data_IF_026589683941
#
_entry.id   IF_026589683941
#
_cell.length_a   1.000
_cell.length_b   1.000
_cell.length_c   1.000
_cell.angle_alpha   90.00
_cell.angle_beta   90.00
_cell.angle_gamma   90.00
#
_symmetry.space_group_name_H-M   'P 1'
#
loop_
_entity.id
_entity.type
_entity.pdbx_description
1 polymer ?
#
# COMPACT_ATOMS: atom_id res chain seq x y z
N UNK A 1 3.16 -24.73 8.29
CA UNK A 1 3.96 -23.56 7.76
C UNK A 1 3.62 -22.17 7.53
N UNK A 2 4.26 -21.25 8.25
CA UNK A 2 3.50 -19.82 7.82
C UNK A 2 3.91 -19.62 6.47
N UNK A 3 2.69 -19.46 5.59
CA UNK A 3 3.52 -18.58 3.81
C UNK A 3 3.41 -17.54 4.13
N UNK A 4 4.40 -16.66 4.90
CA UNK A 4 4.51 -15.23 4.55
C UNK A 4 4.71 -14.65 3.05
N UNK A 5 4.27 -14.06 2.67
CA UNK A 5 4.13 -13.03 1.32
C UNK A 5 3.15 -13.55 0.58
N UNK A 6 2.44 -14.53 1.01
CA UNK A 6 1.25 -14.87 0.09
C UNK A 6 0.16 -14.21 0.07
N UNK A 7 -0.20 -12.68 0.94
CA UNK A 7 -0.93 -12.37 0.57
C UNK A 7 -0.52 -10.76 0.65
N UNK A 8 -1.28 -9.68 -0.58
CA UNK A 8 -0.50 -8.46 -0.45
C UNK A 8 -1.92 -7.58 -1.01
N UNK A 9 -1.21 -6.48 -1.39
CA UNK A 9 -2.94 -5.31 -1.50
C UNK A 9 -1.84 -4.30 -2.24
N UNK A 10 -2.96 -3.29 -2.67
CA UNK A 10 -2.90 -2.79 -3.52
C UNK A 10 -4.18 -2.02 -3.24
N UNK A 11 -3.31 -0.21 -3.35
CA UNK A 11 -4.48 1.15 -3.44
C UNK A 11 -4.00 2.07 -4.49
N UNK A 12 -5.29 2.95 -4.66
CA UNK A 12 -4.61 4.50 -5.38
C UNK A 12 -4.88 5.11 -4.38
N UNK A 13 -4.14 6.30 -5.29
CA UNK A 13 -4.04 7.55 -4.16
C UNK A 13 -3.71 8.59 -5.34
N UNK A 14 -4.79 9.59 -5.38
CA UNK A 14 -5.23 10.37 -6.43
C UNK A 14 -4.88 11.90 -5.41
N UNK A 15 -4.40 12.61 -5.66
CA UNK A 15 -4.40 13.94 -4.64
C UNK A 15 -5.50 14.62 -4.64
N UNK A 16 -6.19 15.25 -3.66
CA UNK A 16 -7.66 15.56 -3.59
C UNK A 16 -8.94 14.87 -3.68
N UNK A 17 -8.36 14.00 -4.35
CA UNK A 17 -9.85 12.74 -4.88
C UNK A 17 -9.79 11.34 -3.46
N UNK A 18 -9.15 11.29 -2.47
CA UNK A 18 -9.29 10.53 -1.57
C UNK A 18 -8.08 10.45 -0.33
N UNK A 19 -8.31 9.37 0.49
CA UNK A 19 -6.98 9.23 1.50
C UNK A 19 -6.01 9.40 0.19
N UNK A 20 -4.44 9.75 1.26
CA UNK A 20 -2.96 9.04 0.93
C UNK A 20 -2.68 8.27 1.62
N UNK A 21 -1.63 8.23 1.19
CA UNK A 21 -0.88 7.04 2.21
C UNK A 21 -1.35 6.79 3.81
N UNK A 22 -0.46 8.21 4.07
CA UNK A 22 -0.49 8.31 5.61
C UNK A 22 -2.01 9.35 6.22
N UNK A 23 -3.01 9.01 6.01
CA UNK A 23 -4.29 8.99 6.11
C UNK A 23 -4.67 7.43 6.50
N UNK A 24 -4.02 6.46 6.06
CA UNK A 24 -4.39 5.28 6.69
C UNK A 24 -3.33 4.38 7.14
N UNK A 25 -1.99 4.94 7.11
CA UNK A 25 -1.05 4.46 7.74
C UNK A 25 -0.57 5.71 8.91
N UNK A 26 -0.81 6.23 9.63
CA UNK A 26 -0.73 7.35 10.28
C UNK A 26 0.86 7.53 10.83
N UNK A 27 1.35 6.55 11.44
CA UNK A 27 2.63 6.79 11.60
C UNK A 27 3.61 5.31 11.23
N UNK A 28 5.30 5.62 11.23
CA UNK A 28 5.68 4.64 10.19
C UNK A 28 5.62 3.39 11.76
N UNK A 29 5.54 1.82 11.26
CA UNK A 29 5.65 0.75 12.66
C UNK A 29 7.12 1.00 13.02
N UNK A 30 7.22 0.50 14.27
CA UNK A 30 8.36 0.77 15.26
C UNK A 30 9.45 -0.34 14.52
N UNK A 31 10.47 -0.12 14.06
CA UNK A 31 11.75 -0.76 13.62
C UNK A 31 11.55 -2.51 14.28
N UNK A 32 11.76 -2.68 15.24
CA UNK A 32 11.49 -4.09 15.35
C UNK A 32 9.89 -4.56 15.39
N UNK A 33 8.87 -4.31 15.04
CA UNK A 33 7.39 -4.53 14.10
C UNK A 33 7.96 -5.36 13.15
N UNK A 34 8.37 -4.89 12.06
CA UNK A 34 8.78 -4.93 10.76
C UNK A 34 9.74 -6.30 10.43
N UNK A 35 9.46 -7.32 9.96
CA UNK A 35 10.51 -8.79 9.52
C UNK A 35 11.29 -7.97 8.70
N UNK A 36 12.49 -8.53 8.64
CA UNK A 36 13.68 -8.23 7.84
C UNK A 36 13.38 -9.06 6.36
N UNK A 37 13.92 -8.99 5.37
CA UNK A 37 13.40 -9.63 4.15
C UNK A 37 13.87 -11.55 4.07
N UNK A 38 15.18 -11.42 5.16
CA UNK A 38 15.42 -12.76 5.10
C UNK A 38 13.96 -13.25 6.31
N UNK A 39 13.50 -12.86 7.09
CA UNK A 39 12.73 -13.30 7.97
C UNK A 39 11.05 -13.47 7.60
N UNK A 40 10.70 -12.84 6.17
CA UNK A 40 9.31 -12.90 6.09
C UNK A 40 9.09 -13.35 4.38
N UNK A 41 10.23 -13.56 3.62
CA UNK A 41 10.04 -13.85 2.58
C UNK A 41 8.98 -13.46 1.62
N UNK A 42 8.93 -13.52 0.10
CA UNK A 42 7.83 -13.08 -0.70
C UNK A 42 7.93 -14.84 -1.71
N UNK A 43 6.38 -14.83 -1.86
CA UNK A 43 6.45 -15.86 -3.36
C UNK A 43 6.42 -15.22 -4.38
N UNK A 44 7.62 -15.36 -5.37
CA UNK A 44 8.08 -14.05 -6.29
C UNK A 44 6.55 -13.87 -7.23
N UNK A 45 6.44 -15.11 -7.45
CA UNK A 45 4.90 -15.37 -8.42
C UNK A 45 3.51 -13.83 -8.31
N UNK A 46 3.60 -13.67 -7.04
CA UNK A 46 3.09 -12.39 -5.84
C UNK A 46 3.44 -11.20 -6.81
N UNK A 47 4.56 -11.01 -6.78
CA UNK A 47 4.96 -9.75 -6.88
C UNK A 47 4.34 -9.33 -8.71
N UNK A 48 4.61 -10.56 -9.84
CA UNK A 48 3.99 -10.79 -10.81
C UNK A 48 2.44 -9.99 -10.87
N UNK A 49 1.81 -10.95 -10.44
CA UNK A 49 -0.25 -10.58 -9.92
C UNK A 49 -0.33 -9.51 -9.64
N UNK A 50 0.45 -8.64 -7.94
CA UNK A 50 0.08 -7.70 -7.50
C UNK A 50 1.13 -6.45 -8.77
N UNK A 51 1.81 -6.85 -9.42
CA UNK A 51 2.48 -5.61 -10.57
C UNK A 51 1.27 -5.46 -11.42
N UNK A 52 1.03 -6.82 -12.11
CA UNK A 52 -0.10 -6.41 -13.09
C UNK A 52 -1.60 -5.60 -13.04
N UNK A 53 -1.92 -5.77 -11.97
CA UNK A 53 -3.28 -5.04 -11.27
C UNK A 53 -3.10 -3.88 -11.05
N UNK A 54 -1.12 -3.56 -10.45
CA UNK A 54 -1.08 -1.86 -10.46
C UNK A 54 -1.05 -1.77 -11.45
N UNK A 55 -0.62 -2.09 -12.90
CA UNK A 55 -0.31 -1.40 -13.87
C UNK A 55 -1.63 -1.15 -14.52
N UNK A 56 -2.71 -2.49 -14.64
CA UNK A 56 -4.27 -1.85 -14.57
C UNK A 56 -4.88 -0.79 -14.26
N UNK A 57 -4.49 -0.33 -12.75
CA UNK A 57 -5.09 0.36 -12.75
C UNK A 57 -4.13 2.32 -12.67
N UNK A 58 -2.89 2.23 -13.56
CA UNK A 58 -2.34 3.29 -13.83
C UNK A 58 -3.03 3.29 -15.68
N UNK A 59 -3.26 2.13 -16.76
CA UNK A 59 -3.37 2.50 -17.67
C UNK A 59 -5.34 2.83 -17.33
N UNK A 60 -5.96 2.77 -16.50
CA UNK A 60 -7.49 2.74 -16.56
C UNK A 60 -7.36 4.89 -16.24
N UNK A 61 -6.24 4.91 -15.36
CA UNK A 61 -5.99 6.37 -14.79
C UNK A 61 -5.82 6.85 -16.50
N UNK A 62 -4.35 6.52 -16.83
CA UNK A 62 -4.60 7.68 -18.51
C UNK A 62 -5.62 7.45 -19.24
N UNK A 63 -5.91 6.22 -19.54
CA UNK A 63 -7.31 6.43 -20.24
C UNK A 63 -9.14 7.05 -19.61
N UNK A 64 -8.89 7.11 -18.04
CA UNK A 64 -10.41 7.90 -18.34
C UNK A 64 -11.36 7.30 -17.93
N UNK A 65 -11.04 5.19 -18.12
CA UNK A 65 -11.82 4.53 -17.97
C UNK A 65 -12.00 3.89 -16.85
N UNK A 66 -13.52 3.04 -16.49
CA UNK A 66 -13.46 2.37 -15.18
C UNK A 66 -13.62 2.60 -13.94
N UNK A 67 -13.21 2.31 -12.56
CA UNK A 67 -13.13 3.06 -11.56
C UNK A 67 -11.92 2.27 -10.96
N UNK A 68 -11.26 3.64 -10.26
CA UNK A 68 -10.30 3.35 -9.74
C UNK A 68 -10.06 2.94 -7.98
N UNK A 69 -9.41 2.63 -7.58
CA UNK A 69 -9.20 1.53 -6.36
C UNK A 69 -8.99 2.56 -5.04
N UNK A 70 -9.30 3.71 -5.69
CA UNK A 70 -9.50 5.41 -4.98
C UNK A 70 -10.64 5.62 -3.99
N UNK A 71 -9.65 5.35 -2.44
CA UNK A 71 -10.75 5.37 -1.48
C UNK A 71 -10.85 3.54 -1.02
N UNK A 72 -9.95 3.01 -1.62
CA UNK A 72 -10.30 1.26 -1.13
C UNK A 72 -9.27 0.84 -1.14
N UNK A 73 -9.16 -0.08 -0.37
CA UNK A 73 -7.92 -1.18 -0.39
C UNK A 73 -8.16 -2.45 -1.10
N UNK A 74 -7.30 -2.59 -1.86
CA UNK A 74 -7.75 -4.38 -2.60
C UNK A 74 -6.54 -5.15 -1.88
N UNK A 75 -7.38 -6.49 -0.93
CA UNK A 75 -5.93 -7.40 -0.30
C UNK A 75 -6.29 -8.34 -1.75
N UNK A 76 -5.23 -9.59 -1.74
CA UNK A 76 -5.25 -10.45 -2.30
C UNK A 76 -4.65 -11.85 -1.87
N UNK A 77 -5.41 -12.65 -1.11
CA UNK A 77 -4.70 -14.17 -1.07
C UNK A 77 -4.46 -14.79 -1.59
N UNK A 78 -3.35 -15.39 -1.83
CA UNK A 78 -3.16 -16.27 -3.07
C UNK A 78 -2.91 -17.87 -2.58
N UNK A 79 -3.24 -18.12 -1.64
CA UNK A 79 -3.61 -19.54 -0.60
C UNK A 79 -4.98 -19.54 -0.37
N UNK A 80 -5.64 -19.16 -0.52
CA UNK A 80 -7.26 -19.34 -1.05
C UNK A 80 -8.03 -18.54 -1.98
N UNK A 81 -6.85 -17.99 -3.09
CA UNK A 81 -7.79 -17.03 -4.09
C UNK A 81 -8.76 -15.99 -4.04
N UNK A 82 -8.48 -15.15 -2.70
CA UNK A 82 -9.73 -14.48 -2.64
C UNK A 82 -8.81 -13.10 -2.67
N UNK A 83 -9.55 -12.10 -3.09
CA UNK A 83 -9.67 -10.66 -3.53
C UNK A 83 -10.58 -10.29 -2.20
N UNK A 84 -10.41 -9.26 -1.62
CA UNK A 84 -11.05 -8.83 -0.49
C UNK A 84 -11.21 -7.27 -0.89
N UNK A 85 -12.39 -6.20 -0.69
CA UNK A 85 -12.50 -5.12 -1.33
C UNK A 85 -12.93 -4.05 -0.07
N UNK A 86 -11.59 -3.07 0.75
CA UNK A 86 -12.12 -2.50 1.64
C UNK A 86 -12.09 -1.21 1.71
N UNK A 87 -13.55 -0.60 2.00
CA UNK A 87 -13.70 0.71 2.24
C UNK A 87 -12.23 1.52 3.06
N UNK A 88 -11.58 2.06 2.76
CA UNK A 88 -11.21 3.24 3.53
C UNK A 88 -11.64 4.54 3.77
N UNK A 89 -11.30 5.23 5.24
CA UNK A 89 -11.79 6.61 5.66
C UNK A 89 -11.42 7.49 4.92
N UNK A 90 -12.66 8.19 5.11
CA UNK A 90 -13.36 9.41 3.90
C UNK A 90 -12.83 10.55 4.22
N UNK A 91 -12.59 11.21 5.83
CA UNK A 91 -12.34 12.35 6.40
C UNK A 91 -10.68 12.61 6.50
N UNK A 92 -10.33 13.04 5.39
CA UNK A 92 -8.53 13.52 5.70
C UNK A 92 -8.41 14.40 6.28
N UNK A 93 -8.96 15.15 7.03
CA UNK A 93 -8.83 16.63 7.18
C UNK A 93 -7.74 16.79 8.12
N UNK A 94 -7.30 15.77 9.09
CA UNK A 94 -7.01 15.62 9.99
C UNK A 94 -5.02 14.89 9.87
N UNK A 95 -5.06 14.62 8.62
CA UNK A 95 -3.86 14.05 7.92
C UNK A 95 -3.05 15.26 7.70
N UNK A 96 -1.51 14.48 8.27
CA UNK A 96 -0.38 15.30 8.50
C UNK A 96 0.78 15.50 7.26
N UNK A 97 -0.28 14.75 5.45
CA UNK A 97 0.57 15.12 4.33
C UNK A 97 -0.73 16.05 3.74
N UNK A 98 -2.23 15.47 3.50
CA UNK A 98 -3.32 15.54 3.07
C UNK A 98 -4.36 16.47 3.63
N UNK A 99 -3.98 16.81 4.97
CA UNK A 99 -5.30 17.27 5.54
C UNK A 99 -5.30 18.56 5.64
N UNK A 100 -6.25 19.58 6.32
CA UNK A 100 -6.07 21.22 6.22
C UNK A 100 -5.37 21.85 6.43
N UNK A 101 -4.39 21.00 7.60
CA UNK A 101 -3.43 21.82 8.05
C UNK A 101 -2.38 21.08 8.62
N UNK A 102 -1.25 20.39 7.03
CA UNK A 102 -0.54 19.61 7.00
C UNK A 102 0.91 19.78 7.30
N UNK A 103 1.65 19.06 8.86
CA UNK A 103 2.36 19.00 9.10
C UNK A 103 4.09 18.79 8.40
N UNK A 104 3.90 17.86 7.25
CA UNK A 104 4.65 17.45 6.55
C UNK A 104 4.50 17.39 5.42
N UNK A 105 5.20 18.52 5.13
CA UNK A 105 5.51 19.38 3.71
C UNK A 105 6.83 18.99 2.69
N UNK A 106 7.13 18.15 3.07
CA UNK A 106 8.26 18.22 2.28
C UNK A 106 9.24 16.54 2.84
N UNK A 107 9.87 16.15 1.86
CA UNK A 107 10.60 14.16 2.39
C UNK A 107 11.39 14.66 3.73
N UNK A 108 11.07 13.61 4.81
CA UNK A 108 11.77 13.46 5.98
C UNK A 108 12.12 11.99 6.28
N UNK A 109 13.26 11.92 6.81
CA UNK A 109 13.83 10.25 7.18
C UNK A 109 13.10 9.89 7.89
N UNK A 110 13.37 8.39 8.12
CA UNK A 110 12.89 7.83 9.19
C UNK A 110 13.57 6.76 9.33
N UNK A 111 13.67 6.39 10.30
CA UNK A 111 14.11 4.58 11.00
C UNK A 111 13.60 3.62 9.94
N UNK A 112 14.42 2.87 9.25
CA UNK A 112 13.61 1.85 8.72
C UNK A 112 14.71 0.64 8.75
N UNK A 113 13.73 -0.24 8.75
CA UNK A 113 14.70 -1.83 8.42
C UNK A 113 15.33 -1.73 6.63
N UNK A 114 16.65 -2.29 6.36
CA UNK A 114 16.54 -1.85 5.47
C UNK A 114 16.80 -3.40 4.87
N UNK A 115 16.48 -4.00 3.73
CA UNK A 115 17.26 -5.28 2.99
C UNK A 115 18.32 -5.15 2.83
N UNK A 116 19.54 -5.20 3.77
CA UNK A 116 20.95 -5.06 3.14
C UNK A 116 21.15 -6.63 2.88
N UNK A 117 20.66 -7.38 2.94
CA UNK A 117 21.66 -9.13 3.10
C UNK A 117 20.13 -9.70 2.01
N UNK A 118 21.13 -10.16 1.12
CA UNK A 118 20.15 -11.54 0.20
C UNK A 118 19.79 -11.35 -0.78
N UNK A 119 20.43 -10.65 -1.26
CA UNK A 119 20.39 -10.25 -3.06
C UNK A 119 21.18 -10.90 -3.54
#
# INVERSE_FOLDING_TARGET
>A
ASLVGSEMCIRDSVPGEGPCYRCVFKNPPPKDAVPTCKQAGVIGAMGGVIGSLQAMEAIKYILGVGKLLTGYLLTYDAINQEFHKVKLPSNTDGCAVCGKHPTITELIDYEQVVCTDGI
#
